data_IF_170608906382
#
_entry.id   IF_170608906382
#
_cell.length_a   1.000
_cell.length_b   1.000
_cell.length_c   1.000
_cell.angle_alpha   90.00
_cell.angle_beta   90.00
_cell.angle_gamma   90.00
#
_symmetry.space_group_name_H-M   'P 1'
#
loop_
_entity.id
_entity.type
_entity.pdbx_description
1 polymer ?
#
# COMPACT_ATOMS: atom_id res chain seq x y z
N UNK A 1 12.93 -19.50 16.11
CA UNK A 1 12.12 -18.13 16.35
C UNK A 1 10.99 -17.70 15.33
N UNK A 2 10.03 -18.60 15.16
CA UNK A 2 9.35 -18.67 13.84
C UNK A 2 9.05 -17.11 13.57
N UNK A 3 10.05 -16.47 12.34
CA UNK A 3 9.19 -14.91 11.71
C UNK A 3 7.98 -15.78 10.69
N UNK A 4 6.62 -15.18 11.74
CA UNK A 4 5.62 -15.58 11.12
C UNK A 4 5.75 -14.07 10.18
N UNK A 5 6.16 -13.48 9.36
CA UNK A 5 5.77 -13.16 8.30
C UNK A 5 4.26 -13.64 7.62
N UNK A 6 3.28 -12.42 8.49
CA UNK A 6 1.93 -12.01 8.17
C UNK A 6 2.06 -12.27 6.70
N UNK A 7 1.95 -13.40 6.02
CA UNK A 7 1.62 -13.74 4.21
C UNK A 7 0.25 -12.37 3.97
N UNK A 8 0.44 -11.86 3.23
CA UNK A 8 -0.62 -11.12 2.72
C UNK A 8 -1.62 -12.68 2.23
N UNK A 9 -2.39 -12.90 2.03
CA UNK A 9 -3.69 -13.34 2.00
C UNK A 9 -4.69 -13.13 1.43
N UNK A 10 -4.96 -12.87 0.02
CA UNK A 10 -6.18 -12.11 -0.65
C UNK A 10 -7.49 -13.11 -0.53
N UNK A 11 -7.61 -14.43 -0.24
CA UNK A 11 -8.11 -15.62 0.04
C UNK A 11 -8.73 -14.99 1.39
N UNK A 12 -7.99 -15.20 2.54
CA UNK A 12 -8.53 -14.98 3.83
C UNK A 12 -8.70 -13.48 3.92
N UNK A 13 -8.52 -12.64 3.43
CA UNK A 13 -9.03 -11.14 3.59
C UNK A 13 -10.03 -11.00 3.03
N UNK A 14 -10.47 -11.66 1.82
CA UNK A 14 -12.14 -11.48 1.13
C UNK A 14 -13.11 -12.12 2.13
N UNK A 15 -12.72 -13.42 2.67
CA UNK A 15 -13.58 -14.08 3.45
C UNK A 15 -13.68 -13.46 4.95
N UNK A 16 -12.59 -12.59 5.53
CA UNK A 16 -12.73 -11.85 6.48
C UNK A 16 -13.87 -10.25 6.66
N UNK A 17 -13.83 -9.92 5.04
CA UNK A 17 -14.30 -8.86 4.74
C UNK A 17 -15.58 -8.94 4.14
N UNK A 18 -16.12 -10.43 4.12
CA UNK A 18 -17.05 -11.11 4.12
C UNK A 18 -17.56 -10.61 2.28
N UNK A 19 -16.85 -10.32 1.32
CA UNK A 19 -16.48 -10.93 0.39
C UNK A 19 -16.30 -12.34 -0.41
N UNK A 20 -17.97 -11.80 -1.51
CA UNK A 20 -17.47 -13.14 -2.46
C UNK A 20 -15.88 -12.67 -3.06
N UNK A 21 -15.13 -14.40 -3.41
CA UNK A 21 -13.90 -14.02 -3.67
C UNK A 21 -13.61 -13.06 -5.38
N UNK A 22 -14.28 -13.56 -5.87
CA UNK A 22 -14.40 -13.05 -7.44
C UNK A 22 -14.51 -11.09 -7.23
N UNK A 23 -15.31 -11.01 -6.09
CA UNK A 23 -16.16 -9.13 -5.75
C UNK A 23 -14.86 -8.76 -5.56
N UNK A 24 -13.90 -9.59 -4.23
CA UNK A 24 -12.98 -8.84 -3.98
C UNK A 24 -11.68 -8.87 -4.98
N UNK A 25 -11.38 -9.48 -6.11
CA UNK A 25 -10.68 -9.81 -7.26
C UNK A 25 -10.85 -8.31 -7.52
N UNK A 26 -12.06 -7.70 -8.58
CA UNK A 26 -12.55 -6.58 -8.62
C UNK A 26 -11.98 -5.78 -8.05
N UNK A 27 -12.46 -5.80 -6.88
CA UNK A 27 -12.14 -4.10 -5.99
C UNK A 27 -10.47 -4.00 -5.74
N UNK A 28 -9.55 -5.53 -5.65
CA UNK A 28 -7.99 -5.35 -5.91
C UNK A 28 -7.83 -4.89 -7.14
N UNK A 29 -8.05 -5.33 -7.96
CA UNK A 29 -7.82 -4.49 -9.50
C UNK A 29 -7.79 -2.94 -9.54
N UNK A 30 -8.86 -2.68 -8.85
CA UNK A 30 -8.60 -1.31 -8.88
C UNK A 30 -8.40 -0.79 -8.58
N UNK A 31 -7.45 -1.04 -7.00
CA UNK A 31 -6.59 -0.80 -6.01
C UNK A 31 -4.95 -1.02 -6.73
N UNK A 32 -4.72 -2.32 -7.43
CA UNK A 32 -3.38 -2.18 -8.28
C UNK A 32 -3.50 -1.12 -9.29
N UNK A 33 -4.55 -0.86 -10.02
CA UNK A 33 -4.25 -0.12 -11.58
C UNK A 33 -3.69 1.22 -10.82
N UNK A 34 -4.28 1.61 -9.54
CA UNK A 34 -4.28 3.06 -9.11
C UNK A 34 -3.18 3.73 -8.56
N UNK A 35 -2.75 2.85 -7.41
CA UNK A 35 -1.59 2.67 -7.21
C UNK A 35 -0.51 3.16 -7.41
N UNK A 36 0.39 2.63 -8.42
CA UNK A 36 1.33 2.61 -9.11
C UNK A 36 1.54 4.22 -9.62
N UNK A 37 0.56 4.86 -10.02
CA UNK A 37 0.48 6.33 -10.63
C UNK A 37 0.73 7.34 -9.21
N UNK A 38 0.28 6.53 -8.20
CA UNK A 38 0.20 7.40 -6.77
C UNK A 38 1.57 7.26 -6.19
N UNK A 39 2.21 6.38 -6.43
CA UNK A 39 3.79 5.84 -5.96
C UNK A 39 4.89 7.08 -6.96
N UNK A 40 4.49 6.81 -8.09
CA UNK A 40 4.95 7.45 -8.87
C UNK A 40 5.41 9.55 -8.53
N UNK A 41 4.09 9.70 -8.84
CA UNK A 41 3.74 11.16 -8.13
C UNK A 41 4.29 11.38 -6.54
N UNK A 42 4.18 10.55 -5.90
CA UNK A 42 5.19 10.65 -4.64
C UNK A 42 6.77 10.53 -4.93
N UNK A 43 7.03 10.16 -5.63
CA UNK A 43 8.88 10.29 -5.61
C UNK A 43 8.47 11.42 -6.16
N UNK A 44 8.06 12.09 -6.98
CA UNK A 44 8.23 13.34 -7.48
C UNK A 44 8.07 14.54 -6.72
N UNK A 45 7.12 14.35 -5.59
CA UNK A 45 6.83 15.14 -4.46
C UNK A 45 7.97 15.40 -3.34
N UNK A 46 8.11 14.28 -3.27
CA UNK A 46 9.75 13.79 -2.42
C UNK A 46 10.98 14.43 -3.13
N UNK A 47 11.17 14.92 -4.32
CA UNK A 47 12.41 15.06 -5.00
C UNK A 47 11.81 16.49 -5.15
N UNK A 48 10.60 17.56 -4.98
CA UNK A 48 10.72 18.75 -5.26
C UNK A 48 10.70 18.94 -3.35
N UNK A 49 10.80 18.52 -2.66
CA UNK A 49 10.65 18.45 -1.12
C UNK A 49 9.57 19.06 -0.49
N UNK A 50 8.36 18.57 -1.97
CA UNK A 50 6.80 18.93 -1.24
C UNK A 50 6.14 17.93 -0.49
N UNK A 51 6.93 18.01 1.16
CA UNK A 51 6.06 17.16 1.80
C UNK A 51 4.59 17.20 2.11
N UNK A 52 3.60 18.18 1.93
CA UNK A 52 2.51 18.75 2.16
C UNK A 52 1.93 17.25 0.86
N UNK A 53 2.21 17.80 -0.59
CA UNK A 53 1.94 17.10 -1.70
C UNK A 53 1.80 15.32 -1.01
N UNK A 54 3.23 15.16 -1.09
CA UNK A 54 3.60 14.17 -0.72
C UNK A 54 2.92 13.08 0.57
N UNK A 55 2.88 13.57 1.44
CA UNK A 55 1.62 13.25 2.54
C UNK A 55 -0.11 13.24 2.30
N UNK A 56 -0.42 13.44 1.28
CA UNK A 56 -1.69 13.51 0.75
C UNK A 56 -1.80 12.38 -0.22
N UNK A 57 -0.56 12.11 -1.18
CA UNK A 57 -0.80 10.89 -1.65
C UNK A 57 -0.76 9.81 -0.98
N UNK A 58 0.40 9.33 0.26
CA UNK A 58 0.38 8.39 1.11
C UNK A 58 -0.97 8.27 1.82
N UNK A 59 -1.68 9.11 2.53
CA UNK A 59 -2.77 9.41 2.54
C UNK A 59 -4.35 8.78 1.85
N UNK A 60 -4.27 8.78 0.91
CA UNK A 60 -4.94 7.78 -0.70
C UNK A 60 -4.42 6.58 -0.58
N UNK A 61 -3.27 6.17 -0.50
CA UNK A 61 -2.49 4.75 -0.63
C UNK A 61 -3.27 3.83 0.86
N UNK A 62 -3.27 4.79 1.67
CA UNK A 62 -3.90 4.28 3.01
C UNK A 62 -4.67 3.96 3.25
N UNK A 63 -5.72 5.30 2.95
CA UNK A 63 -7.22 4.46 3.12
C UNK A 63 -7.67 3.47 1.90
N UNK A 64 -7.36 3.60 0.70
CA UNK A 64 -7.73 2.39 -0.20
C UNK A 64 -6.87 0.92 0.40
N UNK A 65 -6.28 0.79 0.85
CA UNK A 65 -5.36 -0.26 1.74
C UNK A 65 -6.39 -1.06 2.95
N UNK A 66 -6.69 0.29 3.70
CA UNK A 66 -7.21 0.37 4.61
C UNK A 66 -8.84 -0.26 4.43
N UNK A 67 -9.81 -0.27 3.46
CA UNK A 67 -11.09 -0.49 2.91
C UNK A 67 -11.18 -1.64 2.44
N UNK A 68 -9.87 -2.30 2.17
CA UNK A 68 -9.65 -3.47 1.09
C UNK A 68 -9.17 -4.52 2.05
N UNK A 69 -8.59 -3.96 3.81
CA UNK A 69 -8.34 -4.74 4.47
C UNK A 69 -6.74 -5.20 3.74
N UNK A 70 -6.15 -4.47 3.64
CA UNK A 70 -4.28 -4.59 2.91
C UNK A 70 -3.87 -3.72 4.17
N UNK A 71 -3.78 -3.84 5.70
CA UNK A 71 -3.28 -3.67 6.75
C UNK A 71 -1.68 -2.78 6.69
N UNK A 72 -1.00 -3.97 6.06
CA UNK A 72 0.27 -3.93 5.87
C UNK A 72 0.64 -3.07 4.98
N UNK A 73 0.14 -2.76 3.91
CA UNK A 73 0.44 -1.49 3.24
C UNK A 73 -0.65 -0.05 3.64
N UNK A 74 -1.43 -0.19 4.10
CA UNK A 74 -2.63 0.70 4.80
C UNK A 74 -0.85 1.32 6.37
N UNK A 75 -0.24 0.92 6.73
CA UNK A 75 0.37 0.30 8.09
C UNK A 75 1.95 1.52 7.52
N UNK A 76 2.23 1.39 6.28
CA UNK A 76 3.79 1.77 5.79
C UNK A 76 2.97 2.99 4.94
N UNK A 77 1.88 3.15 4.60
CA UNK A 77 1.55 4.33 3.64
C UNK A 77 1.26 5.40 4.72
N UNK A 78 1.11 5.11 5.98
CA UNK A 78 0.88 5.86 7.24
C UNK A 78 2.23 6.36 7.76
N UNK A 79 3.04 5.37 8.22
CA UNK A 79 4.25 5.80 8.86
C UNK A 79 4.83 6.80 7.52
N UNK A 80 5.00 6.62 6.22
CA UNK A 80 5.25 7.37 5.39
C UNK A 80 4.91 8.75 5.45
N UNK A 81 3.34 8.72 5.69
CA UNK A 81 2.34 9.91 5.54
C UNK A 81 3.22 10.80 6.95
N UNK A 82 3.25 10.11 8.17
CA UNK A 82 3.69 10.85 9.61
C UNK A 82 5.20 11.03 9.20
N UNK A 83 5.77 10.93 8.29
CA UNK A 83 7.55 10.52 7.87
C UNK A 83 7.66 12.04 7.16
N UNK A 84 6.19 12.40 6.25
CA UNK A 84 6.65 13.62 5.81
C UNK A 84 5.75 14.96 6.54
N UNK A 85 4.68 14.80 7.41
CA UNK A 85 4.34 15.73 8.30
C UNK A 85 4.77 15.98 9.46
N UNK A 86 6.12 15.29 10.04
CA UNK A 86 7.38 15.11 10.55
C UNK A 86 8.44 15.78 10.47
N UNK A 87 8.85 16.15 8.73
CA UNK A 87 9.99 16.35 8.44
C UNK A 87 10.96 15.28 8.09
N UNK A 88 10.77 14.37 8.91
CA UNK A 88 11.91 13.08 8.82
C UNK A 88 11.98 12.42 7.29
N UNK A 89 12.22 13.10 6.48
CA UNK A 89 12.46 12.43 5.37
C UNK A 89 13.84 11.54 5.41
N UNK A 90 14.27 11.16 6.17
CA UNK A 90 15.54 10.35 5.92
C UNK A 90 15.18 8.97 6.36
N UNK A 91 14.25 8.60 6.45
CA UNK A 91 13.55 7.31 6.78
C UNK A 91 12.63 6.80 5.45
N UNK A 92 12.12 7.99 4.46
CA UNK A 92 10.67 8.18 3.71
C UNK A 92 11.78 6.69 2.61
N UNK A 93 12.79 6.76 2.07
CA UNK A 93 13.20 5.98 1.37
C UNK A 93 12.88 4.67 1.38
N UNK A 94 13.62 3.57 2.54
CA UNK A 94 12.89 2.83 3.15
C UNK A 94 11.87 1.79 3.48
N UNK A 95 11.06 2.87 3.92
CA UNK A 95 9.75 2.55 3.64
C UNK A 95 9.35 2.69 2.35
N UNK A 96 9.55 3.53 1.70
CA UNK A 96 8.84 4.01 -0.10
C UNK A 96 9.22 2.17 -0.44
N UNK A 97 10.91 1.91 -0.27
CA UNK A 97 11.14 0.39 -0.67
C UNK A 97 10.02 -0.88 -0.22
N UNK A 98 9.91 -0.43 0.91
CA UNK A 98 8.94 -1.42 1.98
C UNK A 98 7.68 -1.47 1.20
N UNK A 99 7.18 -0.26 0.81
CA UNK A 99 5.95 -0.21 0.41
C UNK A 99 5.75 -0.74 -0.87
N UNK A 100 6.51 -0.58 -2.18
CA UNK A 100 6.60 -0.83 -3.36
C UNK A 100 6.86 -2.44 -3.00
N UNK A 101 7.70 -3.31 -2.62
CA UNK A 101 7.75 -4.84 -2.26
C UNK A 101 6.69 -5.68 -2.03
N UNK A 102 5.68 -4.48 -1.06
CA UNK A 102 4.52 -5.44 -0.66
C UNK A 102 3.35 -5.30 -1.81
N UNK A 103 3.38 -3.95 -2.41
CA UNK A 103 2.26 -3.86 -3.54
C UNK A 103 3.27 -4.75 -4.75
N UNK A 104 3.82 -4.99 -5.00
CA UNK A 104 4.49 -6.23 -6.07
C UNK A 104 4.16 -7.62 -5.69
N UNK A 105 4.90 -7.82 -4.65
CA UNK A 105 3.57 -9.41 -3.97
C UNK A 105 2.14 -9.26 -4.11
N UNK A 106 1.38 -8.02 -3.66
CA UNK A 106 0.07 -8.34 -3.92
C UNK A 106 -0.57 -8.70 -5.62
N UNK A 107 0.23 -7.45 -6.24
CA UNK A 107 -0.12 -8.02 -7.72
C UNK A 107 0.49 -9.50 -8.21
N UNK A 108 1.30 -10.33 -7.43
CA UNK A 108 2.09 -11.42 -8.16
C UNK A 108 0.57 -12.63 -7.67
N UNK A 109 0.44 -12.47 -6.16
CA UNK A 109 -0.61 -12.92 -5.72
C UNK A 109 -2.29 -12.92 -6.70
N UNK A 110 -2.33 -11.95 -6.90
CA UNK A 110 -3.46 -11.54 -7.73
C UNK A 110 -3.45 -12.41 -8.87
N UNK A 111 -2.44 -12.30 -9.55
CA UNK A 111 -1.76 -12.57 -10.78
C UNK A 111 -1.95 -14.69 -10.81
N UNK A 112 -1.64 -14.98 -9.87
CA UNK A 112 -1.53 -16.53 -9.40
C UNK A 112 -2.92 -17.08 -9.29
N UNK A 113 -4.04 -16.13 -8.62
CA UNK A 113 -5.18 -16.92 -8.84
C UNK A 113 -6.13 -16.15 -9.71
N UNK A 114 -5.89 -15.60 -10.58
CA UNK A 114 -6.01 -15.58 -12.19
C UNK A 114 -6.18 -16.45 -12.70
#
# INVERSE_FOLDING_TARGET
>A
MTTQKIKLDIIQISETLGFEFHEYLEVLDVFLDNTPAVIEDFKVRIKERNFQEASELCHLIKGGASSIGLDLISDVAHDIEKACKNGNSSIIPGLLEKLVELVQQLENQRKSVA
#
